data_IF_866393732603
#
_entry.id   IF_866393732603
#
_cell.length_a   1.000
_cell.length_b   1.000
_cell.length_c   1.000
_cell.angle_alpha   90.00
_cell.angle_beta   90.00
_cell.angle_gamma   90.00
#
_symmetry.space_group_name_H-M   'P 1'
#
loop_
_entity.id
_entity.type
_entity.pdbx_description
1 polymer ?
#
# COMPACT_ATOMS: atom_id res chain seq x y z
N UNK A 1 -10.53 4.75 -13.25
CA UNK A 1 -10.43 6.26 -12.34
C UNK A 1 -9.93 6.22 -11.12
N UNK A 2 -8.88 6.79 -11.13
CA UNK A 2 -8.34 7.59 -9.71
C UNK A 2 -8.68 8.19 -8.87
N UNK A 3 -9.16 8.39 -8.06
CA UNK A 3 -9.15 9.33 -6.67
C UNK A 3 -8.46 9.37 -5.74
N UNK A 4 -8.21 10.51 -5.18
CA UNK A 4 -7.30 10.47 -3.48
C UNK A 4 -8.01 11.63 -2.63
N UNK A 5 -8.79 11.06 -1.57
CA UNK A 5 -9.46 11.95 -0.65
C UNK A 5 -11.12 11.64 -1.16
N UNK A 6 -11.50 11.88 0.33
CA UNK A 6 -13.14 11.58 0.42
C UNK A 6 -13.91 10.59 0.89
N UNK A 7 -13.12 9.58 0.79
CA UNK A 7 -13.48 8.40 1.02
C UNK A 7 -13.47 7.18 2.56
N UNK A 8 -13.75 8.48 3.69
CA UNK A 8 -13.03 8.15 4.78
C UNK A 8 -14.70 7.56 5.61
N UNK A 9 -14.94 7.98 7.16
CA UNK A 9 -15.71 8.11 7.61
C UNK A 9 -16.18 9.63 8.04
N UNK A 10 -15.68 11.03 7.68
CA UNK A 10 -15.75 12.44 7.97
C UNK A 10 -17.48 12.84 7.54
N UNK A 11 -17.84 14.23 7.76
CA UNK A 11 -19.10 14.46 7.33
C UNK A 11 -18.97 15.12 5.84
N UNK A 12 -18.03 14.63 5.20
CA UNK A 12 -17.92 14.93 4.05
C UNK A 12 -17.44 13.82 3.09
N UNK A 13 -17.84 12.77 3.41
CA UNK A 13 -17.62 11.56 2.29
C UNK A 13 -18.90 11.30 1.70
N UNK A 14 -19.11 12.02 0.96
CA UNK A 14 -19.63 12.14 -0.80
C UNK A 14 -19.71 11.30 -1.85
N UNK A 15 -18.12 10.87 -1.93
CA UNK A 15 -17.82 10.12 -2.82
C UNK A 15 -17.95 8.34 -3.00
N UNK A 16 -18.52 7.93 -2.11
CA UNK A 16 -19.05 6.19 -2.47
C UNK A 16 -20.77 6.45 -2.87
N UNK A 17 -21.04 7.49 -2.03
CA UNK A 17 -22.50 7.88 -3.01
C UNK A 17 -22.65 8.14 -4.24
N UNK A 18 -21.89 9.58 -4.76
CA UNK A 18 -21.77 9.83 -6.18
C UNK A 18 -21.41 8.56 -6.73
N UNK A 19 -20.31 8.02 -6.37
CA UNK A 19 -20.04 6.92 -7.31
C UNK A 19 -20.86 5.77 -7.91
N UNK A 20 -21.94 5.69 -6.58
CA UNK A 20 -23.13 4.55 -6.39
C UNK A 20 -24.21 5.51 -7.64
N UNK A 21 -24.86 6.67 -7.15
CA UNK A 21 -25.44 7.25 -8.30
C UNK A 21 -24.75 7.52 -9.98
N UNK A 22 -23.73 7.27 -9.94
CA UNK A 22 -23.26 7.11 -10.99
C UNK A 22 -23.32 6.03 -11.92
N UNK A 23 -23.61 4.90 -10.94
CA UNK A 23 -23.97 3.57 -11.60
C UNK A 23 -22.45 2.06 -11.81
N UNK A 24 -21.83 3.14 -10.25
CA UNK A 24 -20.38 2.41 -9.83
C UNK A 24 -21.06 1.24 -9.23
N UNK A 25 -20.45 -0.01 -9.42
CA UNK A 25 -20.99 -1.09 -8.37
C UNK A 25 -19.61 -0.95 -7.30
N UNK A 26 -20.06 -0.75 -6.10
CA UNK A 26 -18.69 -1.07 -4.72
C UNK A 26 -18.52 -2.61 -4.94
N UNK A 27 -17.39 -2.77 -4.70
CA UNK A 27 -17.22 -4.07 -4.68
C UNK A 27 -16.54 -4.35 -3.60
N UNK A 28 -15.57 -3.18 -2.66
CA UNK A 28 -15.26 -2.96 -1.65
C UNK A 28 -14.86 -1.56 -0.95
N UNK A 29 -15.30 -1.14 0.42
CA UNK A 29 -14.99 -0.14 0.97
C UNK A 29 -14.26 -0.60 2.75
N UNK A 30 -12.86 -0.29 2.32
CA UNK A 30 -12.17 -1.05 3.01
C UNK A 30 -10.90 -1.81 3.00
N UNK A 31 -9.65 -1.75 3.05
CA UNK A 31 -9.29 -3.13 3.31
C UNK A 31 -8.16 -3.29 4.78
N UNK A 32 -7.85 -4.30 4.99
CA UNK A 32 -7.48 -4.78 6.34
C UNK A 32 -5.67 -4.65 6.50
N UNK A 33 -5.68 -3.15 6.33
CA UNK A 33 -4.12 -2.44 5.86
C UNK A 33 -3.45 -1.33 7.01
N UNK A 34 -2.13 -0.88 7.61
CA UNK A 34 -1.97 0.11 7.49
C UNK A 34 -0.35 0.44 6.89
N UNK A 35 -0.20 1.83 6.49
CA UNK A 35 -1.44 2.79 6.54
C UNK A 35 -2.38 2.52 5.34
N UNK A 36 -3.55 3.36 5.60
CA UNK A 36 -4.60 3.42 4.05
C UNK A 36 -5.75 2.26 4.38
N UNK A 37 -6.24 1.97 5.35
CA UNK A 37 -7.98 1.09 5.84
C UNK A 37 -8.50 1.39 5.06
N UNK A 38 -9.07 2.91 4.89
CA UNK A 38 -9.88 3.51 3.69
C UNK A 38 -9.67 3.09 2.54
N UNK A 39 -10.17 2.43 1.74
CA UNK A 39 -10.14 2.27 0.17
C UNK A 39 -11.06 1.66 0.00
N UNK A 40 -11.55 2.38 -1.39
CA UNK A 40 -12.69 2.34 -1.91
C UNK A 40 -12.67 1.53 -3.24
N UNK A 41 -13.49 0.38 -3.80
CA UNK A 41 -13.08 -0.07 -5.20
C UNK A 41 -14.30 -0.36 -5.29
N UNK A 42 -14.54 0.12 -6.96
CA UNK A 42 -15.48 -0.52 -7.55
C UNK A 42 -15.54 -0.80 -9.42
N UNK A 43 -16.53 -1.00 -9.76
CA UNK A 43 -16.71 -1.00 -11.26
C UNK A 43 -17.79 -0.36 -12.08
N UNK A 44 -17.50 0.20 -12.77
CA UNK A 44 -18.75 0.66 -13.65
C UNK A 44 -18.76 -0.98 -14.72
N UNK A 45 -20.48 -1.10 -15.10
CA UNK A 45 -20.88 -2.42 -15.91
C UNK A 45 -20.05 -2.04 -17.66
N UNK A 46 -19.34 -2.45 -18.09
CA UNK A 46 -18.88 -2.01 -19.51
C UNK A 46 -18.01 -0.58 -18.97
N UNK A 47 -17.55 -0.21 -18.00
CA UNK A 47 -16.74 1.40 -18.31
C UNK A 47 -16.07 0.92 -17.37
N UNK A 48 -15.57 2.42 -16.75
CA UNK A 48 -14.64 2.36 -16.13
C UNK A 48 -14.37 1.47 -14.68
N UNK A 49 -13.22 1.07 -14.07
CA UNK A 49 -12.61 0.71 -13.00
C UNK A 49 -12.28 1.56 -12.34
N UNK A 50 -12.63 1.86 -11.03
CA UNK A 50 -12.72 3.35 -9.60
C UNK A 50 -11.65 2.05 -8.45
N UNK A 51 -10.86 3.05 -8.58
CA UNK A 51 -9.69 3.67 -6.93
C UNK A 51 -9.96 4.58 -6.51
N UNK A 52 -10.37 4.88 -5.42
CA UNK A 52 -10.63 5.90 -4.66
C UNK A 52 -9.73 5.64 -3.14
N UNK A 53 -8.74 6.36 -3.07
CA UNK A 53 -7.52 6.06 -2.16
C UNK A 53 -7.45 7.41 -1.11
N UNK A 54 -7.14 6.55 0.55
CA UNK A 54 -7.35 7.97 1.54
C UNK A 54 -7.03 9.66 0.72
N UNK A 55 -7.08 10.35 1.28
CA UNK A 55 -6.08 11.53 1.51
C UNK A 55 -5.10 11.83 2.06
N UNK A 56 -4.76 10.79 2.80
CA UNK A 56 -3.60 10.56 2.96
C UNK A 56 -2.23 10.65 2.62
N UNK A 57 -1.24 11.61 2.17
CA UNK A 57 -0.53 10.62 1.01
C UNK A 57 0.67 9.13 1.32
N UNK A 58 0.96 9.20 2.39
CA UNK A 58 1.75 7.74 2.35
C UNK A 58 0.62 6.73 2.43
N UNK A 59 -0.58 6.95 2.60
CA UNK A 59 -1.81 5.68 2.49
C UNK A 59 -2.00 5.83 0.94
N UNK A 60 -2.43 7.02 0.20
CA UNK A 60 -2.29 6.75 -1.05
C UNK A 60 -1.44 5.78 -1.58
N UNK A 61 0.09 6.34 -1.61
CA UNK A 61 1.35 6.09 -2.15
C UNK A 61 1.15 4.15 -1.70
N UNK A 62 1.29 4.24 -0.41
CA UNK A 62 1.47 2.48 -0.31
C UNK A 62 0.23 1.74 -1.12
N UNK A 63 -1.35 2.20 -1.30
CA UNK A 63 -2.37 1.61 -2.29
C UNK A 63 -2.33 1.69 -3.46
N UNK A 64 -1.58 3.06 -4.17
CA UNK A 64 -0.90 2.83 -5.50
C UNK A 64 0.02 1.94 -5.75
N UNK A 65 1.09 1.70 -4.80
CA UNK A 65 1.90 0.57 -5.32
C UNK A 65 1.32 -0.85 -5.06
N UNK A 66 0.82 -0.91 -4.10
CA UNK A 66 -0.05 -2.25 -3.90
C UNK A 66 -1.11 -3.19 -4.50
N UNK A 67 -1.89 -1.77 -4.96
CA UNK A 67 -3.13 -2.31 -6.12
C UNK A 67 -3.42 -1.63 -7.59
N UNK A 68 -2.76 -0.36 -7.20
CA UNK A 68 -3.27 0.44 -8.71
C UNK A 68 -2.20 -0.16 -9.99
N UNK A 69 -0.93 0.26 -9.76
CA UNK A 69 0.33 0.04 -10.53
C UNK A 69 0.64 -1.40 -11.21
N UNK A 70 0.29 -2.55 -10.27
CA UNK A 70 0.03 -3.80 -11.03
C UNK A 70 -0.68 -3.87 -12.15
N UNK A 71 -2.16 -3.39 -11.13
CA UNK A 71 -3.59 -3.34 -12.50
C UNK A 71 -3.50 -2.72 -13.75
N UNK A 72 -2.60 -1.09 -13.70
CA UNK A 72 -2.49 -0.46 -14.63
C UNK A 72 -1.81 -1.09 -15.60
N UNK A 73 -0.55 -1.50 -15.06
CA UNK A 73 0.39 -2.52 -15.84
C UNK A 73 0.03 -4.02 -16.61
N UNK A 74 -0.50 -4.60 -16.06
CA UNK A 74 -1.50 -5.40 -16.90
C UNK A 74 -2.38 -4.90 -17.96
N UNK A 75 -3.16 -3.89 -17.37
CA UNK A 75 -4.41 -3.16 -18.29
C UNK A 75 -3.76 -2.87 -19.54
N UNK A 76 -2.33 -2.42 -19.82
CA UNK A 76 -1.64 -1.78 -20.66
C UNK A 76 -0.87 -3.27 -21.50
N UNK A 77 -0.53 -4.31 -20.67
CA UNK A 77 -0.25 -5.58 -21.59
C UNK A 77 0.76 -5.52 -21.51
N UNK A 78 1.31 -4.97 -19.94
CA UNK A 78 2.99 -5.36 -19.50
C UNK A 78 3.10 -6.62 -18.86
N UNK A 79 4.13 -7.76 -18.93
CA UNK A 79 4.21 -8.48 -18.00
C UNK A 79 4.68 -7.61 -16.26
N UNK A 80 4.21 -8.24 -15.88
CA UNK A 80 3.98 -8.48 -14.04
C UNK A 80 5.14 -8.77 -13.73
N UNK A 81 5.91 -7.92 -13.16
CA UNK A 81 7.11 -8.40 -12.18
C UNK A 81 6.91 -9.48 -11.47
N UNK A 82 7.54 -10.17 -11.07
CA UNK A 82 7.71 -11.37 -10.16
C UNK A 82 8.26 -10.89 -8.61
N UNK A 83 7.44 -11.22 -7.61
CA UNK A 83 7.11 -10.75 -6.59
C UNK A 83 8.60 -10.40 -5.77
N UNK A 84 9.18 -9.50 -5.47
CA UNK A 84 10.47 -9.26 -4.61
C UNK A 84 10.02 -9.54 -3.26
N UNK A 85 11.32 -10.02 -2.46
CA UNK A 85 11.49 -10.17 -0.93
C UNK A 85 12.59 -9.64 -0.80
N UNK A 86 12.43 -9.22 0.37
CA UNK A 86 13.56 -8.59 1.01
C UNK A 86 13.73 -9.04 2.90
N UNK A 87 15.15 -9.35 3.37
CA UNK A 87 14.98 -9.90 5.02
C UNK A 87 14.57 -8.80 5.60
N UNK A 88 14.11 -8.56 6.75
CA UNK A 88 13.86 -7.46 7.83
C UNK A 88 15.45 -7.12 8.68
N UNK A 89 16.03 -5.99 8.74
CA UNK A 89 17.35 -5.99 8.89
C UNK A 89 17.26 -5.92 10.45
N UNK A 90 16.32 -5.22 11.03
CA UNK A 90 16.05 -5.02 12.49
C UNK A 90 14.96 -5.53 12.73
N UNK A 91 14.17 -6.32 14.34
CA UNK A 91 13.42 -6.60 14.47
C UNK A 91 12.07 -5.64 14.65
N UNK A 92 10.84 -5.55 13.85
CA UNK A 92 9.73 -4.94 14.61
C UNK A 92 8.53 -5.33 15.05
N UNK A 93 8.06 -4.50 15.84
CA UNK A 93 6.98 -4.86 16.51
C UNK A 93 5.11 -4.13 16.04
N UNK A 94 4.72 -4.90 15.55
CA UNK A 94 3.23 -4.18 15.29
C UNK A 94 2.20 -4.94 15.79
N UNK A 95 1.34 -4.35 16.73
CA UNK A 95 0.39 -5.12 17.43
C UNK A 95 -0.90 -5.18 16.61
N UNK A 96 -1.46 -4.39 15.70
CA UNK A 96 -2.83 -4.25 15.03
C UNK A 96 -2.88 -5.56 14.13
N UNK A 97 -4.10 -6.84 14.13
CA UNK A 97 -4.07 -7.49 12.98
C UNK A 97 -4.66 -6.58 11.67
N UNK A 98 -3.31 -6.20 11.27
CA UNK A 98 -3.38 -5.53 9.79
C UNK A 98 -2.35 -5.89 8.85
N UNK A 99 -2.54 -5.83 7.71
CA UNK A 99 -1.33 -6.18 6.57
C UNK A 99 -0.76 -4.68 6.32
N UNK A 100 0.92 -4.64 7.50
CA UNK A 100 1.99 -3.30 7.61
C UNK A 100 2.75 -2.97 6.37
N UNK A 101 2.32 -2.14 5.48
CA UNK A 101 3.03 -1.71 4.90
C UNK A 101 4.15 -0.99 5.17
N UNK A 102 5.47 -0.91 5.69
CA UNK A 102 6.61 -0.55 6.31
C UNK A 102 7.33 -0.23 5.33
N UNK A 103 7.51 0.88 5.14
CA UNK A 103 8.41 2.21 4.58
C UNK A 103 10.18 1.26 5.33
N UNK A 104 10.65 1.21 4.28
CA UNK A 104 12.15 0.61 4.09
C UNK A 104 13.46 1.32 3.13
N UNK A 105 14.11 1.50 3.77
CA UNK A 105 15.49 1.14 3.11
C UNK A 105 15.96 0.03 2.79
N UNK A 106 16.67 0.10 1.29
CA UNK A 106 17.17 -1.34 0.88
C UNK A 106 18.67 -0.84 0.95
N UNK A 107 19.26 -2.34 1.13
CA UNK A 107 20.29 -2.47 1.59
C UNK A 107 21.18 -3.74 0.89
N UNK A 108 21.75 -3.93 -0.34
CA UNK A 108 22.15 -4.96 -0.77
C UNK A 108 23.53 -5.76 -0.23
N UNK A 109 23.35 -6.81 0.67
CA UNK A 109 24.55 -6.65 1.62
C UNK A 109 25.43 -8.30 0.49
N UNK A 110 26.73 -8.11 1.15
CA UNK A 110 28.02 -8.96 0.27
C UNK A 110 27.20 -10.03 0.14
N UNK A 111 26.35 -10.80 1.00
CA UNK A 111 26.26 -12.27 0.63
C UNK A 111 24.69 -12.44 -0.35
N UNK A 112 24.54 -11.64 -0.79
CA UNK A 112 23.65 -11.06 -1.71
C UNK A 112 22.16 -10.88 -1.26
N UNK A 113 21.64 -11.16 0.07
CA UNK A 113 20.58 -10.88 1.19
C UNK A 113 20.48 -9.13 0.38
N UNK A 114 19.03 -9.07 0.01
CA UNK A 114 18.70 -7.82 0.26
C UNK A 114 17.96 -7.42 1.17
N UNK A 115 18.31 -6.57 2.54
CA UNK A 115 18.23 -6.21 3.50
C UNK A 115 17.39 -4.95 3.76
N UNK A 116 16.02 -4.84 3.95
CA UNK A 116 15.23 -4.06 4.41
C UNK A 116 15.13 -3.25 5.80
N UNK A 117 15.81 -2.23 5.61
CA UNK A 117 16.14 -1.52 7.15
C UNK A 117 14.46 -0.57 7.24
N UNK A 118 14.26 -0.71 8.39
CA UNK A 118 13.04 0.30 8.84
C UNK A 118 13.37 1.82 8.49
N UNK A 119 12.64 2.47 7.59
CA UNK A 119 12.94 4.01 7.72
C UNK A 119 12.02 4.76 8.93
N UNK A 120 12.77 5.66 9.48
CA UNK A 120 12.25 6.61 10.62
C UNK A 120 11.11 7.23 9.92
N UNK A 121 9.82 7.19 10.24
CA UNK A 121 9.00 7.68 9.61
C UNK A 121 8.14 7.96 11.02
N UNK A 122 8.04 9.78 11.06
CA UNK A 122 7.18 10.34 12.21
C UNK A 122 5.50 9.78 12.40
N UNK A 123 5.25 8.53 11.51
CA UNK A 123 3.95 8.37 11.27
C UNK A 123 3.13 8.66 10.19
N UNK A 124 2.06 8.40 10.38
CA UNK A 124 1.46 7.88 8.76
C UNK A 124 0.93 9.38 7.94
N UNK A 125 1.67 11.13 8.33
CA UNK A 125 1.54 12.19 7.40
C UNK A 125 2.65 12.28 7.08
N UNK A 126 3.93 11.30 7.72
CA UNK A 126 5.15 11.59 7.15
C UNK A 126 5.63 11.21 5.58
N UNK A 127 5.35 12.46 5.21
CA UNK A 127 5.55 12.56 3.56
C UNK A 127 7.07 12.65 3.45
N UNK A 128 7.95 12.90 4.34
CA UNK A 128 9.58 13.14 4.14
C UNK A 128 9.84 11.69 4.47
N UNK A 129 9.68 11.14 5.27
CA UNK A 129 9.65 9.49 5.82
C UNK A 129 9.58 8.51 4.44
N UNK A 130 8.95 8.89 3.60
CA UNK A 130 8.69 8.53 2.22
C UNK A 130 9.82 8.78 1.42
N UNK A 131 10.18 10.13 1.60
CA UNK A 131 11.26 10.10 0.52
C UNK A 131 12.95 9.74 0.61
N UNK A 132 12.78 9.40 2.08
CA UNK A 132 13.66 8.43 2.72
C UNK A 132 14.04 7.01 2.28
N UNK A 133 12.49 6.30 1.91
CA UNK A 133 12.65 4.80 1.66
C UNK A 133 12.98 4.79 0.34
N UNK A 134 13.07 3.45 -0.34
CA UNK A 134 13.26 2.72 -1.44
C UNK A 134 11.90 1.69 -1.53
N UNK A 135 11.32 1.34 -0.43
CA UNK A 135 10.04 0.36 -0.41
C UNK A 135 9.18 0.17 0.38
N UNK A 136 8.29 -0.41 0.30
CA UNK A 136 7.35 -0.58 1.06
C UNK A 136 7.76 -2.39 1.46
N UNK A 137 7.63 -2.72 2.51
CA UNK A 137 7.67 -4.63 3.25
C UNK A 137 6.52 -4.32 3.60
N UNK A 138 5.56 -5.83 2.91
CA UNK A 138 4.51 -6.03 4.03
C UNK A 138 4.46 -6.83 4.60
N UNK A 139 4.49 -6.64 5.90
CA UNK A 139 4.42 -7.69 7.19
C UNK A 139 2.71 -7.55 7.05
N UNK A 140 2.94 -9.46 7.49
CA UNK A 140 1.68 -9.64 7.28
C UNK A 140 0.81 -9.92 8.49
N UNK A 141 -0.72 -10.02 8.91
CA UNK A 141 -1.60 -9.86 9.65
C UNK A 141 -1.38 -10.86 11.07
N UNK A 142 -0.72 -11.71 10.57
CA UNK A 142 -1.16 -12.98 11.95
C UNK A 142 0.00 -12.96 12.97
N UNK A 143 1.12 -11.88 12.95
CA UNK A 143 1.92 -12.12 13.79
C UNK A 143 2.08 -10.43 14.45
N UNK A 144 2.42 -10.04 15.40
CA UNK A 144 2.72 -9.17 16.28
C UNK A 144 4.29 -8.56 16.26
N UNK A 145 4.51 -9.90 16.23
CA UNK A 145 6.69 -9.40 16.22
C UNK A 145 7.20 -9.96 15.08
N UNK A 146 7.92 -9.28 14.20
CA UNK A 146 8.49 -9.48 13.00
C UNK A 146 10.24 -10.11 13.24
N UNK A 147 10.55 -10.88 13.03
CA UNK A 147 12.21 -11.12 13.68
C UNK A 147 12.93 -10.61 12.65
N UNK A 148 14.31 -9.91 13.35
CA UNK A 148 15.56 -10.16 12.30
C UNK A 148 15.63 -11.14 11.55
N UNK A 149 15.73 -10.84 9.76
CA UNK A 149 16.28 -12.39 8.95
C UNK A 149 14.99 -12.43 8.27
N UNK A 150 13.61 -12.11 9.11
CA UNK A 150 12.62 -12.81 8.59
C UNK A 150 12.29 -11.91 6.67
N UNK A 151 12.29 -12.68 5.79
CA UNK A 151 11.50 -12.09 4.90
C UNK A 151 10.33 -12.04 4.35
N UNK A 152 10.06 -11.28 3.13
CA UNK A 152 8.14 -10.52 3.38
C UNK A 152 8.55 -9.76 1.76
N UNK A 153 7.26 -10.26 1.45
CA UNK A 153 6.79 -8.97 0.09
C UNK A 153 7.52 -7.87 0.19
N UNK A 154 8.35 -7.28 -0.69
CA UNK A 154 8.81 -6.18 -1.10
C UNK A 154 8.57 -5.57 -2.47
N UNK A 155 7.39 -4.23 -1.94
CA UNK A 155 6.90 -3.69 -3.02
C UNK A 155 7.91 -2.04 -3.45
N UNK A 156 9.29 -2.33 -4.62
CA UNK A 156 9.69 -1.38 -4.71
C UNK A 156 9.29 -0.31 -5.60
N UNK A 157 9.88 1.07 -5.20
CA UNK A 157 9.32 2.44 -5.88
C UNK A 157 10.61 3.31 -6.59
N UNK A 158 11.92 2.98 -5.69
CA UNK A 158 13.11 2.88 -6.50
C UNK A 158 13.93 2.05 -6.88
N UNK A 159 14.45 3.11 -8.06
CA UNK A 159 15.71 1.68 -8.53
C UNK A 159 16.71 2.15 -8.06
#
# INVERSE_FOLDING_TARGET
MLLSGGVSKGQADFLPQALRESGVTEIFHRVAQRPGQPFWFGQRPGGATVFALPGNPVATFAGYYRYVRGWLRQTQGQLIDNQVFAQLASPVDFKPALSYFLAVQLENAPDGRLLAHPAPTAGSGDVAGLLAADGLLELGPNQTHFAAGSAWPLWRFRR
#
